data_IF_059350939931
#
_entry.id   IF_059350939931
#
_cell.length_a   1.000
_cell.length_b   1.000
_cell.length_c   1.000
_cell.angle_alpha   90.00
_cell.angle_beta   90.00
_cell.angle_gamma   90.00
#
_symmetry.space_group_name_H-M   'P 1'
#
loop_
_entity.id
_entity.type
_entity.pdbx_description
1 polymer ?
#
# COMPACT_ATOMS: atom_id res chain seq x y z
N UNK A 1 -6.80 -13.40 -33.72
CA UNK A 1 -6.07 -14.29 -33.03
C UNK A 1 -6.18 -14.07 -31.58
N UNK A 2 -6.64 -14.71 -30.78
CA UNK A 2 -6.77 -14.60 -29.23
C UNK A 2 -5.40 -14.26 -28.89
N UNK A 3 -5.78 -13.87 -27.36
CA UNK A 3 -4.32 -13.11 -26.60
C UNK A 3 -3.58 -14.60 -26.48
N UNK A 4 -3.99 -15.85 -26.28
CA UNK A 4 -3.24 -17.31 -26.01
C UNK A 4 -2.59 -17.51 -26.94
N UNK A 5 -3.25 -17.08 -28.23
CA UNK A 5 -2.39 -17.72 -29.46
C UNK A 5 -0.85 -16.60 -29.74
N UNK A 6 -1.17 -15.29 -29.98
CA UNK A 6 -0.11 -14.36 -29.38
C UNK A 6 0.99 -14.75 -28.30
N UNK A 7 0.68 -15.12 -27.27
CA UNK A 7 1.37 -15.75 -26.04
C UNK A 7 2.17 -16.96 -26.50
N UNK A 8 1.78 -17.85 -27.34
CA UNK A 8 2.24 -19.39 -27.39
C UNK A 8 3.50 -18.87 -28.38
N UNK A 9 3.19 -17.76 -29.59
CA UNK A 9 3.79 -17.47 -30.65
C UNK A 9 5.18 -17.01 -30.14
N UNK A 10 5.14 -15.78 -29.33
CA UNK A 10 6.24 -15.31 -28.28
C UNK A 10 6.82 -16.12 -27.60
N UNK A 11 6.22 -16.81 -26.93
CA UNK A 11 7.40 -18.22 -25.94
C UNK A 11 7.93 -19.26 -26.86
N UNK A 12 7.60 -19.56 -27.93
CA UNK A 12 8.32 -20.06 -28.97
C UNK A 12 9.67 -19.69 -29.00
N UNK A 13 9.80 -18.49 -29.55
CA UNK A 13 11.31 -17.63 -30.29
C UNK A 13 12.20 -17.39 -28.76
N UNK A 14 11.54 -17.68 -27.50
CA UNK A 14 12.59 -17.12 -26.16
C UNK A 14 13.30 -18.16 -25.41
N UNK A 15 14.47 -17.16 -24.86
CA UNK A 15 15.44 -18.26 -24.56
C UNK A 15 14.60 -19.00 -22.92
N UNK A 16 15.53 -20.14 -22.87
CA UNK A 16 14.77 -20.33 -20.87
C UNK A 16 15.10 -19.17 -19.61
N UNK A 17 15.94 -18.31 -19.96
CA UNK A 17 15.89 -17.57 -18.49
C UNK A 17 14.95 -16.35 -19.06
N UNK A 18 14.32 -16.12 -20.16
CA UNK A 18 12.89 -15.60 -20.21
C UNK A 18 11.98 -15.92 -19.77
N UNK A 19 11.89 -17.49 -20.00
CA UNK A 19 10.74 -18.34 -19.65
C UNK A 19 10.13 -17.94 -18.22
N UNK A 20 11.39 -18.52 -17.68
CA UNK A 20 11.54 -18.54 -16.27
C UNK A 20 11.53 -17.56 -15.50
N UNK A 21 11.89 -15.92 -16.39
CA UNK A 21 11.24 -14.57 -15.45
C UNK A 21 9.94 -14.16 -16.04
N UNK A 22 8.85 -14.93 -17.23
CA UNK A 22 7.57 -14.88 -17.57
C UNK A 22 7.33 -15.52 -16.17
N UNK A 23 7.39 -16.99 -16.19
CA UNK A 23 6.60 -17.56 -15.21
C UNK A 23 6.59 -17.05 -13.89
N UNK A 24 7.54 -16.45 -13.37
CA UNK A 24 7.63 -15.92 -11.85
C UNK A 24 6.24 -14.55 -12.22
N UNK A 25 6.19 -14.19 -13.26
CA UNK A 25 5.45 -13.06 -13.24
C UNK A 25 3.93 -13.43 -13.26
N UNK A 26 4.01 -14.37 -14.19
CA UNK A 26 2.70 -15.06 -13.87
C UNK A 26 1.52 -15.34 -12.74
N UNK A 27 2.75 -16.43 -12.13
CA UNK A 27 2.86 -16.77 -10.98
C UNK A 27 1.87 -15.77 -9.69
N UNK A 28 3.18 -14.23 -9.57
CA UNK A 28 3.03 -13.06 -9.33
C UNK A 28 1.47 -12.62 -8.96
N UNK A 29 0.96 -12.72 -10.83
CA UNK A 29 -0.32 -12.30 -10.86
C UNK A 29 -1.51 -13.14 -10.21
N UNK A 30 -1.07 -14.51 -10.81
CA UNK A 30 -2.04 -15.20 -10.44
C UNK A 30 -2.48 -15.34 -8.67
N UNK A 31 -1.40 -15.14 -7.75
CA UNK A 31 -1.15 -14.75 -6.57
C UNK A 31 -1.70 -13.68 -6.60
N UNK A 32 -2.10 -12.54 -6.50
CA UNK A 32 -2.69 -11.29 -6.34
C UNK A 32 -3.75 -11.49 -6.66
N UNK A 33 -4.65 -11.69 -7.51
CA UNK A 33 -6.17 -11.86 -7.85
C UNK A 33 -6.45 -12.73 -6.80
N UNK A 34 -5.59 -14.10 -6.88
CA UNK A 34 -6.76 -14.81 -5.36
C UNK A 34 -6.28 -13.99 -4.49
N UNK A 35 -5.57 -13.51 -3.85
CA UNK A 35 -5.45 -12.40 -2.29
C UNK A 35 -6.36 -11.43 -2.57
N UNK A 36 -7.06 -11.05 -4.01
CA UNK A 36 -8.21 -10.13 -3.92
C UNK A 36 -9.46 -10.70 -3.60
N UNK A 37 -9.10 -11.28 -4.67
CA UNK A 37 -10.39 -12.69 -3.61
C UNK A 37 -11.00 -13.08 -2.22
N UNK A 38 -9.46 -13.12 -1.74
CA UNK A 38 -9.64 -13.39 -0.43
C UNK A 38 -9.94 -12.12 0.67
N UNK A 39 -9.34 -10.78 -0.01
CA UNK A 39 -9.83 -9.40 0.78
C UNK A 39 -11.03 -9.22 0.83
N UNK A 40 -12.08 -9.78 0.07
CA UNK A 40 -13.26 -8.85 -0.14
C UNK A 40 -13.88 -9.30 1.64
N UNK A 41 -13.44 -9.80 2.73
CA UNK A 41 -13.79 -9.47 3.59
C UNK A 41 -13.55 -8.35 4.95
N UNK A 42 -12.47 -7.37 4.37
CA UNK A 42 -11.98 -6.80 5.16
C UNK A 42 -12.16 -5.25 4.29
N UNK A 43 -13.90 -4.90 4.51
CA UNK A 43 -14.05 -3.34 4.33
C UNK A 43 -12.95 -2.51 3.76
N UNK A 44 -12.40 -2.34 2.62
CA UNK A 44 -11.78 -1.21 2.29
C UNK A 44 -11.82 -0.04 2.04
N UNK A 45 -12.62 0.49 3.32
CA UNK A 45 -12.68 1.79 4.08
C UNK A 45 -11.06 2.16 3.73
N UNK A 46 -10.65 2.71 2.71
CA UNK A 46 -9.61 3.81 2.60
C UNK A 46 -9.98 4.70 3.37
N UNK A 47 -9.13 4.74 4.02
CA UNK A 47 -9.49 6.20 5.12
C UNK A 47 -9.14 7.10 4.16
N UNK A 48 -10.05 8.09 3.78
CA UNK A 48 -9.94 8.55 2.96
C UNK A 48 -9.31 9.89 2.42
N UNK A 49 -8.15 9.92 3.62
CA UNK A 49 -7.48 11.54 3.92
C UNK A 49 -8.35 12.23 4.08
N UNK A 50 -9.28 12.49 3.36
CA UNK A 50 -10.48 14.13 3.58
C UNK A 50 -10.33 14.29 5.05
N UNK A 51 -10.72 13.41 6.18
CA UNK A 51 -10.52 13.67 7.77
C UNK A 51 -9.56 14.34 8.08
N UNK A 52 -8.12 14.16 7.80
CA UNK A 52 -7.26 15.24 7.96
C UNK A 52 -6.93 16.20 7.19
N UNK A 53 -7.47 15.99 5.74
CA UNK A 53 -7.36 17.57 5.24
C UNK A 53 -8.38 18.86 5.70
N UNK A 54 -9.42 17.93 6.14
CA UNK A 54 -10.93 18.91 6.76
C UNK A 54 -10.14 20.33 7.38
N UNK A 55 -9.50 19.77 8.03
CA UNK A 55 -8.36 20.35 9.15
C UNK A 55 -7.62 21.23 8.44
N UNK A 56 -6.55 20.92 7.36
CA UNK A 56 -5.40 21.62 6.60
C UNK A 56 -5.81 22.79 6.27
N UNK A 57 -5.52 24.07 6.66
CA UNK A 57 -5.46 25.45 7.01
C UNK A 57 -6.18 26.52 7.71
N UNK A 58 -6.70 25.35 8.57
CA UNK A 58 -7.72 25.72 9.74
C UNK A 58 -7.28 25.71 11.18
N UNK A 59 -5.54 25.40 11.05
CA UNK A 59 -4.70 24.76 12.27
C UNK A 59 -4.08 26.56 12.70
N UNK A 60 -4.97 27.30 13.80
CA UNK A 60 -4.50 28.51 14.05
C UNK A 60 -3.50 28.73 15.21
N UNK A 61 -2.51 28.90 15.06
CA UNK A 61 -1.25 28.95 16.21
C UNK A 61 -0.28 28.16 16.31
N UNK A 62 0.99 28.80 16.72
CA UNK A 62 2.12 28.09 16.84
C UNK A 62 2.38 28.02 18.08
N UNK A 63 1.31 26.55 18.03
CA UNK A 63 1.18 26.29 19.60
C UNK A 63 2.10 25.48 19.91
N UNK A 64 3.29 24.76 19.46
CA UNK A 64 4.16 23.95 19.23
C UNK A 64 4.64 24.50 20.84
N UNK A 65 5.08 25.76 21.58
CA UNK A 65 5.87 25.67 22.78
C UNK A 65 4.76 25.27 23.85
N UNK A 66 3.17 25.56 23.72
CA UNK A 66 2.32 25.21 24.53
C UNK A 66 1.86 23.35 24.72
N UNK A 67 2.27 23.63 23.01
CA UNK A 67 1.74 21.67 23.37
C UNK A 67 3.68 21.15 24.10
N UNK A 68 4.66 21.64 23.97
CA UNK A 68 5.75 21.36 24.67
C UNK A 68 5.59 21.41 26.17
N UNK A 69 5.71 22.64 26.54
CA UNK A 69 5.12 22.69 27.82
C UNK A 69 3.77 21.82 28.47
N UNK A 70 2.68 21.42 27.89
CA UNK A 70 1.97 20.29 28.31
C UNK A 70 2.78 18.89 28.29
N UNK A 71 3.59 18.48 27.28
CA UNK A 71 3.98 17.42 27.75
C UNK A 71 5.00 17.25 28.66
N UNK A 72 5.63 18.46 28.71
CA UNK A 72 6.59 18.29 29.92
C UNK A 72 6.13 18.30 31.14
N UNK A 73 4.81 18.88 31.33
CA UNK A 73 4.23 18.82 32.59
C UNK A 73 3.17 17.92 32.79
N UNK A 74 2.93 17.25 32.49
CA UNK A 74 1.56 15.94 32.23
C UNK A 74 2.80 14.39 32.15
N UNK A 75 4.25 14.74 31.37
CA UNK A 75 4.90 13.37 31.78
C UNK A 75 5.57 13.22 33.20
N UNK A 76 5.03 12.68 34.08
CA UNK A 76 5.32 12.16 35.52
C UNK A 76 7.21 11.48 35.01
N UNK A 77 7.49 12.02 36.53
CA UNK A 77 8.81 11.90 36.29
C UNK A 77 9.18 10.29 36.33
N UNK A 78 10.08 9.76 35.40
CA UNK A 78 9.80 7.91 35.03
C UNK A 78 11.48 7.49 36.00
N UNK A 79 10.84 6.92 37.18
CA UNK A 79 11.63 6.49 38.24
C UNK A 79 12.18 5.09 37.40
N UNK A 80 13.53 4.90 37.33
CA UNK A 80 14.14 4.09 36.72
C UNK A 80 14.89 3.06 37.60
#
# INVERSE_FOLDING_TARGET
MSAKELLIKEIEGMTETELQQILTIIQEVKNKLNSDNKKSKLSSHLGSGKSILRHAGKWVGDDWQECLDLVYSSRGNAEF
#
